data_IF_257947268406
#
_entry.id   IF_257947268406
#
_cell.length_a   1.000
_cell.length_b   1.000
_cell.length_c   1.000
_cell.angle_alpha   90.00
_cell.angle_beta   90.00
_cell.angle_gamma   90.00
#
_symmetry.space_group_name_H-M   'P 1'
#
loop_
_entity.id
_entity.type
_entity.pdbx_description
1 polymer ?
#
# COMPACT_ATOMS: atom_id res chain seq x y z
N UNK A 1 31.44 6.87 -11.47
CA UNK A 1 30.25 6.02 -11.72
C UNK A 1 29.70 6.00 -9.79
N UNK A 2 28.26 6.71 -10.00
CA UNK A 2 27.57 7.24 -8.41
C UNK A 2 27.59 5.30 -8.39
N UNK A 3 27.61 5.02 -7.17
CA UNK A 3 27.32 3.76 -6.40
C UNK A 3 25.78 3.72 -5.70
N UNK A 4 24.72 3.86 -6.52
CA UNK A 4 23.41 4.09 -6.33
C UNK A 4 22.93 2.34 -5.32
N UNK A 5 23.47 2.02 -4.87
CA UNK A 5 22.88 1.08 -4.01
C UNK A 5 22.20 1.46 -2.89
N UNK A 6 21.24 0.88 -3.04
CA UNK A 6 19.71 1.77 -2.70
C UNK A 6 20.22 1.95 -1.02
N UNK A 7 20.28 2.61 -0.12
CA UNK A 7 20.37 2.94 1.36
C UNK A 7 19.02 2.31 1.59
N UNK A 8 18.91 1.02 2.38
CA UNK A 8 18.00 0.41 2.58
C UNK A 8 17.37 0.86 3.61
N UNK A 9 18.15 2.20 4.96
CA UNK A 9 17.95 2.47 5.79
C UNK A 9 16.97 3.80 5.60
N UNK A 10 17.27 4.38 4.67
CA UNK A 10 16.42 5.83 4.01
C UNK A 10 14.88 5.53 3.23
N UNK A 11 15.46 4.18 2.59
CA UNK A 11 13.87 3.63 2.49
C UNK A 11 12.62 3.16 3.56
N UNK A 12 13.74 2.22 4.71
CA UNK A 12 12.96 2.38 5.68
C UNK A 12 12.25 3.49 6.25
N UNK A 13 13.12 4.20 6.46
CA UNK A 13 12.82 5.36 7.12
C UNK A 13 11.12 6.27 6.14
N UNK A 14 11.74 6.05 5.22
CA UNK A 14 10.64 6.86 3.76
C UNK A 14 9.46 5.66 4.14
N UNK A 15 9.30 4.81 4.38
CA UNK A 15 8.18 4.13 4.32
C UNK A 15 7.23 3.84 5.68
N UNK A 16 8.50 4.36 6.99
CA UNK A 16 8.03 4.83 8.10
C UNK A 16 7.32 5.85 7.93
N UNK A 17 7.57 7.16 7.52
CA UNK A 17 6.68 8.42 7.04
C UNK A 17 5.45 7.83 6.56
N UNK A 18 5.89 7.93 5.51
CA UNK A 18 4.77 7.03 4.62
C UNK A 18 3.15 6.41 5.12
N UNK A 19 3.72 5.38 6.29
CA UNK A 19 2.91 4.64 7.00
C UNK A 19 2.17 5.81 7.64
N UNK A 20 2.82 6.87 8.91
CA UNK A 20 2.37 7.54 9.47
C UNK A 20 1.24 8.84 9.19
N UNK A 21 1.83 9.15 7.48
CA UNK A 21 0.59 10.00 6.52
C UNK A 21 -0.06 9.12 6.53
N UNK A 22 -0.61 7.98 6.46
CA UNK A 22 -1.54 7.34 6.23
C UNK A 22 -2.04 6.93 7.38
N UNK A 23 -1.79 6.39 8.58
CA UNK A 23 -2.51 6.40 9.95
C UNK A 23 -3.17 7.93 10.06
N UNK A 24 -2.59 8.91 9.98
CA UNK A 24 -2.69 10.52 10.21
C UNK A 24 -3.67 10.45 9.27
N UNK A 25 -3.85 10.29 8.36
CA UNK A 25 -4.68 10.78 6.87
C UNK A 25 -6.12 9.74 7.35
N UNK A 26 -5.54 8.60 7.34
CA UNK A 26 -7.20 7.04 7.78
C UNK A 26 -7.91 7.71 8.49
N UNK A 27 -6.99 7.64 9.64
CA UNK A 27 -7.85 7.61 11.42
C UNK A 27 -8.32 9.18 11.33
N UNK A 28 -7.84 10.07 10.93
CA UNK A 28 -8.00 11.45 10.91
C UNK A 28 -9.42 11.67 10.18
N UNK A 29 -9.47 11.46 9.07
CA UNK A 29 -10.82 11.30 7.61
C UNK A 29 -11.48 10.43 8.07
N UNK A 30 -11.40 8.91 8.59
CA UNK A 30 -13.07 8.53 9.03
C UNK A 30 -13.03 8.51 10.63
N UNK A 31 -12.17 8.75 11.20
CA UNK A 31 -12.83 8.63 12.85
C UNK A 31 -13.18 9.78 13.44
N UNK A 32 -12.26 10.73 13.32
CA UNK A 32 -12.29 12.35 13.78
C UNK A 32 -13.11 13.44 13.19
N UNK A 33 -13.02 13.09 11.61
CA UNK A 33 -14.17 13.77 10.93
C UNK A 33 -15.67 13.01 10.77
N UNK A 34 -15.55 11.91 9.66
CA UNK A 34 -16.42 11.08 9.24
C UNK A 34 -17.82 10.88 10.63
N UNK A 35 -16.76 10.18 11.47
CA UNK A 35 -17.33 9.45 12.69
C UNK A 35 -18.49 10.05 12.91
N UNK A 36 -18.63 11.08 13.42
CA UNK A 36 -19.60 12.47 14.55
C UNK A 36 -19.89 12.90 13.49
N UNK A 37 -19.95 12.57 12.30
CA UNK A 37 -21.27 13.05 11.19
C UNK A 37 -22.32 12.18 10.80
N UNK A 38 -21.78 10.34 11.19
CA UNK A 38 -22.96 9.71 10.79
C UNK A 38 -23.74 9.67 11.94
N UNK A 39 -25.22 9.55 11.59
CA UNK A 39 -26.18 9.23 12.45
C UNK A 39 -26.68 7.88 12.16
N UNK A 40 -26.80 6.85 12.36
CA UNK A 40 -27.04 5.46 11.20
C UNK A 40 -28.87 5.90 11.49
N UNK A 41 -29.35 5.77 12.58
CA UNK A 41 -30.84 5.50 12.83
C UNK A 41 -31.45 7.15 12.61
N UNK A 42 -30.96 8.41 11.76
CA UNK A 42 -31.16 9.62 12.03
C UNK A 42 -30.70 10.11 9.85
N UNK A 43 -31.33 9.97 9.39
CA UNK A 43 -31.05 10.49 7.64
C UNK A 43 -30.96 12.13 7.72
N UNK A 44 -31.42 12.72 8.53
CA UNK A 44 -32.48 13.93 8.74
C UNK A 44 -30.96 14.47 9.24
N UNK A 45 -30.86 14.36 10.63
CA UNK A 45 -29.72 14.90 11.51
C UNK A 45 -28.40 14.48 10.85
N UNK A 46 -27.89 13.19 9.79
CA UNK A 46 -27.06 13.72 9.26
C UNK A 46 -26.41 14.25 8.29
N UNK A 47 -27.82 14.53 7.76
CA UNK A 47 -27.65 15.77 6.49
C UNK A 47 -27.41 16.88 6.81
N UNK A 48 -28.50 17.36 8.59
CA UNK A 48 -28.08 18.75 8.51
C UNK A 48 -26.55 18.87 9.30
N UNK A 49 -25.68 17.59 9.94
CA UNK A 49 -24.39 17.13 9.73
C UNK A 49 -23.49 17.68 9.04
N UNK A 50 -23.92 17.23 7.85
CA UNK A 50 -23.11 17.38 6.76
C UNK A 50 -22.85 18.90 5.96
N UNK A 51 -23.95 19.87 6.25
CA UNK A 51 -24.09 20.82 5.47
C UNK A 51 -23.63 21.13 6.60
N UNK A 52 -23.53 21.14 7.91
CA UNK A 52 -22.79 22.42 9.03
C UNK A 52 -21.55 21.87 8.95
N UNK A 53 -20.92 20.84 7.97
CA UNK A 53 -19.47 20.93 8.51
C UNK A 53 -19.10 20.02 7.12
N UNK A 54 -19.54 20.59 5.90
CA UNK A 54 -19.40 20.30 4.53
C UNK A 54 -17.94 20.75 4.48
N UNK A 55 -17.07 21.60 4.91
CA UNK A 55 -15.17 22.05 4.19
C UNK A 55 -14.48 21.16 5.03
N UNK A 56 -15.26 20.42 6.66
CA UNK A 56 -14.44 19.34 7.17
C UNK A 56 -14.00 17.97 6.39
N UNK A 57 -15.81 17.97 5.78
CA UNK A 57 -15.98 16.53 5.19
C UNK A 57 -15.60 16.59 3.62
N UNK A 58 -15.18 17.54 3.02
CA UNK A 58 -14.62 17.76 1.88
C UNK A 58 -12.92 17.38 1.91
N UNK A 59 -12.73 18.11 3.32
CA UNK A 59 -11.09 17.84 3.57
C UNK A 59 -10.64 16.77 3.57
N UNK A 60 -11.66 15.80 4.46
CA UNK A 60 -11.92 14.43 4.35
C UNK A 60 -11.50 13.46 3.63
N UNK A 61 -12.57 13.99 2.55
CA UNK A 61 -12.39 13.14 0.93
C UNK A 61 -11.22 13.33 0.11
N UNK A 62 -9.99 14.78 0.52
CA UNK A 62 -8.85 14.90 -0.09
C UNK A 62 -7.72 14.32 0.70
N UNK A 63 -8.27 14.25 2.58
CA UNK A 63 -6.91 13.68 3.32
C UNK A 63 -7.25 11.59 2.18
N UNK A 64 -8.16 11.32 2.29
CA UNK A 64 -8.38 9.65 1.52
C UNK A 64 -7.53 9.83 0.25
N UNK A 65 -7.68 10.74 -0.67
CA UNK A 65 -7.15 10.63 -1.45
C UNK A 65 -5.33 10.81 -1.40
N UNK A 66 -5.15 11.46 -0.57
CA UNK A 66 -3.21 11.58 -0.06
C UNK A 66 -3.05 9.88 0.91
N UNK A 67 -4.07 9.55 1.80
CA UNK A 67 -3.62 7.95 1.72
C UNK A 67 -3.97 7.41 1.06
N UNK A 68 -4.93 7.34 -0.19
CA UNK A 68 -4.05 5.99 -0.78
C UNK A 68 -2.84 6.16 -2.23
N UNK A 69 -2.49 7.42 -2.20
CA UNK A 69 -1.33 7.73 -2.95
C UNK A 69 -0.10 7.67 -1.98
N UNK A 70 0.02 7.57 -1.33
CA UNK A 70 0.54 7.42 0.12
C UNK A 70 0.62 5.73 0.41
N UNK A 71 -0.32 5.19 0.19
CA UNK A 71 -0.24 3.62 0.34
C UNK A 71 0.30 2.88 -0.50
N UNK A 72 0.02 3.42 -1.93
CA UNK A 72 0.39 3.17 -3.25
C UNK A 72 1.92 2.87 -3.07
N UNK A 73 2.56 4.49 -2.60
CA UNK A 73 3.83 4.64 -2.58
C UNK A 73 4.52 3.12 -1.58
N UNK A 74 4.40 2.92 -0.35
CA UNK A 74 4.40 2.64 0.97
C UNK A 74 4.39 0.72 0.17
N UNK A 75 3.53 0.92 -0.47
CA UNK A 75 3.26 -1.16 -1.04
C UNK A 75 4.54 -0.92 -1.78
N UNK A 76 5.12 -0.06 -3.08
CA UNK A 76 6.27 -0.05 -3.60
C UNK A 76 7.74 -0.37 -2.70
N UNK A 77 7.65 0.69 -1.75
CA UNK A 77 8.75 0.61 -0.80
C UNK A 77 9.20 -0.66 0.07
N UNK A 78 7.76 -1.33 0.29
CA UNK A 78 7.97 -2.44 1.25
C UNK A 78 8.21 -3.73 0.36
N UNK A 79 7.34 -3.80 -1.04
CA UNK A 79 7.91 -4.31 -2.11
C UNK A 79 9.57 -4.80 -2.03
N UNK A 80 10.78 -2.89 -2.39
CA UNK A 80 11.75 -3.19 -2.40
C UNK A 80 12.64 -3.74 -1.30
N UNK A 81 12.33 -2.79 -0.33
CA UNK A 81 12.75 -3.89 1.28
C UNK A 81 12.49 -5.10 1.57
N UNK A 82 11.28 -5.92 1.26
CA UNK A 82 11.15 -7.38 1.67
C UNK A 82 11.80 -8.08 0.56
N UNK A 83 11.82 -8.08 -1.03
CA UNK A 83 11.92 -8.56 -1.93
C UNK A 83 13.14 -9.59 -1.13
N UNK A 84 14.27 -9.62 -0.70
CA UNK A 84 15.25 -9.77 -0.10
C UNK A 84 15.11 -10.92 0.43
N UNK A 85 13.79 -11.78 1.45
CA UNK A 85 13.02 -12.20 1.92
C UNK A 85 12.44 -12.97 1.35
N UNK A 86 11.90 -12.91 0.40
CA UNK A 86 11.26 -13.39 -0.81
C UNK A 86 10.62 -12.81 -1.61
N UNK A 87 10.91 -13.00 -2.76
CA UNK A 87 10.45 -12.29 -3.97
C UNK A 87 9.18 -12.55 -4.44
N UNK A 88 8.45 -13.84 -4.58
CA UNK A 88 7.05 -13.53 -4.70
C UNK A 88 6.18 -13.27 -3.55
N UNK A 89 6.61 -13.87 -2.53
CA UNK A 89 5.61 -13.10 -1.41
C UNK A 89 5.62 -11.67 -1.42
N UNK A 90 6.69 -10.95 -1.65
CA UNK A 90 6.76 -9.39 -1.16
C UNK A 90 6.09 -9.22 -2.81
N UNK A 91 6.37 -9.86 -4.05
CA UNK A 91 5.42 -9.14 -5.51
C UNK A 91 3.22 -9.23 -4.67
N UNK A 92 3.35 -10.64 -4.46
CA UNK A 92 1.87 -10.87 -3.87
C UNK A 92 1.56 -10.16 -2.84
N UNK A 93 2.48 -9.23 -1.86
CA UNK A 93 2.11 -8.32 -0.77
C UNK A 93 2.10 -6.97 -1.31
N UNK A 94 2.67 -6.73 -1.99
CA UNK A 94 2.52 -5.44 -3.19
C UNK A 94 1.19 -5.38 -4.33
N UNK A 95 1.05 -6.62 -4.82
CA UNK A 95 -0.20 -6.42 -5.65
C UNK A 95 -1.56 -6.37 -4.70
N UNK A 96 -1.71 -7.55 -3.29
CA UNK A 96 -3.13 -7.29 -2.55
C UNK A 96 -2.96 -5.85 -1.84
N UNK A 97 -1.94 -4.86 -1.63
CA UNK A 97 -1.47 -3.46 -1.25
C UNK A 97 -2.34 -2.72 -2.03
N UNK A 98 -2.06 -2.50 -3.82
CA UNK A 98 -2.63 -2.00 -4.96
C UNK A 98 -3.84 -2.12 -5.04
N UNK A 99 -4.06 -3.80 -4.68
CA UNK A 99 -5.61 -3.76 -5.34
C UNK A 99 -6.52 -3.42 -3.77
N UNK A 100 -6.52 -3.31 -3.22
CA UNK A 100 -6.96 -2.44 -1.44
C UNK A 100 -7.00 -0.80 -2.30
N UNK A 101 -5.69 -0.10 -2.48
CA UNK A 101 -5.50 1.21 -2.71
C UNK A 101 -6.62 1.39 -3.94
N UNK A 102 -6.52 0.70 -4.66
CA UNK A 102 -7.24 0.74 -6.13
C UNK A 102 -9.03 0.74 -5.84
N UNK A 103 -9.29 -0.13 -5.02
CA UNK A 103 -10.85 -0.47 -4.49
C UNK A 103 -11.19 0.80 -3.04
N UNK A 104 -10.65 1.22 -2.19
CA UNK A 104 -10.80 2.25 -1.70
C UNK A 104 -10.69 3.27 -2.55
N UNK A 105 -9.80 3.88 -3.28
CA UNK A 105 -9.87 5.45 -4.31
C UNK A 105 -11.06 4.72 -4.83
N UNK A 106 -11.51 3.98 -5.80
CA UNK A 106 -12.87 3.97 -6.35
C UNK A 106 -13.91 3.95 -5.34
N UNK A 107 -13.87 3.56 -3.84
CA UNK A 107 -14.82 3.83 -3.04
C UNK A 107 -15.03 5.17 -2.71
N UNK A 108 -14.19 6.23 -3.26
CA UNK A 108 -14.52 7.86 -2.91
C UNK A 108 -15.10 8.34 -3.62
N UNK A 109 -15.42 7.41 -4.97
CA UNK A 109 -17.05 7.99 -5.73
C UNK A 109 -18.02 8.05 -4.97
N UNK A 110 -18.49 7.74 -3.89
CA UNK A 110 -19.81 6.94 -3.12
C UNK A 110 -19.50 8.68 -1.93
N UNK A 111 -18.90 9.21 -1.51
CA UNK A 111 -18.59 9.94 -0.51
C UNK A 111 -18.41 11.32 -1.46
N UNK A 112 -18.21 11.45 -2.67
CA UNK A 112 -18.50 12.60 -3.54
C UNK A 112 -19.58 12.55 -4.42
N UNK A 113 -20.28 11.37 -4.82
CA UNK A 113 -21.98 11.66 -4.93
C UNK A 113 -22.92 11.95 -3.73
N UNK A 114 -22.52 11.62 -2.13
CA UNK A 114 -23.13 12.25 -1.29
C UNK A 114 -22.77 13.60 -1.02
N UNK A 115 -21.39 14.11 -1.23
CA UNK A 115 -21.31 15.51 -1.35
C UNK A 115 -21.45 16.69 -2.27
N UNK A 116 -21.94 15.87 -3.42
CA UNK A 116 -22.66 16.51 -4.53
C UNK A 116 -24.41 17.15 -4.48
N UNK A 117 -24.59 15.84 -4.15
CA UNK A 117 -26.47 15.54 -4.07
C UNK A 117 -26.32 16.69 -2.65
N UNK A 118 -25.93 17.04 -1.64
CA UNK A 118 -25.76 17.82 -0.40
C UNK A 118 -26.15 19.04 -1.18
N UNK A 119 -24.68 19.38 -2.48
CA UNK A 119 -24.83 20.75 -2.70
C UNK A 119 -25.88 20.92 -3.60
N UNK A 120 -26.71 20.28 -4.16
CA UNK A 120 -27.69 20.65 -5.19
C UNK A 120 -29.17 21.07 -4.25
N UNK A 121 -29.09 20.76 -3.01
CA UNK A 121 -30.60 20.47 -2.09
C UNK A 121 -31.06 19.65 -2.02
N UNK A 122 -30.60 18.12 -2.55
CA UNK A 122 -31.26 17.08 -1.75
C UNK A 122 -31.45 16.96 -0.55
N UNK A 123 -30.70 17.65 0.49
CA UNK A 123 -31.11 17.94 1.77
C UNK A 123 -32.18 17.80 2.00
N UNK A 124 -33.07 19.14 1.15
CA UNK A 124 -34.14 19.70 1.33
C UNK A 124 -35.59 18.59 1.25
N UNK A 125 -35.09 17.67 0.68
CA UNK A 125 -36.41 16.46 0.58
C UNK A 125 -35.77 15.40 0.89
N UNK A 126 -36.81 14.33 1.57
CA UNK A 126 -36.07 13.34 2.40
C UNK A 126 -35.72 12.18 1.43
N UNK A 127 -36.03 11.95 0.41
CA UNK A 127 -35.88 11.30 -0.43
C UNK A 127 -34.18 11.35 -0.60
N UNK A 128 -33.97 12.65 -0.90
CA UNK A 128 -32.52 12.97 -1.50
C UNK A 128 -31.63 12.85 -0.38
N UNK A 129 -32.12 13.15 1.09
CA UNK A 129 -31.52 12.97 2.11
C UNK A 129 -31.23 11.20 2.44
N UNK A 130 -31.87 10.40 2.35
CA UNK A 130 -31.87 9.04 2.25
C UNK A 130 -30.91 8.39 1.06
N UNK A 131 -31.00 9.30 -0.19
CA UNK A 131 -29.81 8.67 -1.23
C UNK A 131 -28.29 8.76 -1.02
N UNK A 132 -28.45 10.32 0.06
CA UNK A 132 -27.34 10.40 0.29
C UNK A 132 -26.58 9.93 1.69
N UNK A 133 -27.44 9.40 2.46
CA UNK A 133 -27.12 8.61 3.51
C UNK A 133 -26.96 7.05 3.41
N UNK A 134 -27.55 6.46 1.74
CA UNK A 134 -27.27 5.49 1.42
C UNK A 134 -25.63 5.34 0.73
N UNK A 135 -25.34 6.48 0.38
CA UNK A 135 -24.21 6.50 -0.24
C UNK A 135 -22.69 6.55 0.45
N UNK A 136 -23.68 7.87 1.62
CA UNK A 136 -22.14 7.29 3.07
C UNK A 136 -22.26 6.10 3.72
N UNK A 137 -23.34 5.37 3.37
CA UNK A 137 -23.19 4.30 3.93
C UNK A 137 -22.68 3.30 3.19
N UNK A 138 -22.62 2.92 2.01
CA UNK A 138 -21.74 2.42 0.77
C UNK A 138 -20.42 2.66 0.93
N UNK A 139 -19.80 3.50 1.46
CA UNK A 139 -18.57 3.93 1.65
C UNK A 139 -17.82 3.44 2.56
N UNK A 140 -18.78 3.23 3.74
CA UNK A 140 -18.26 2.32 4.98
C UNK A 140 -17.97 0.80 4.47
N UNK A 141 -19.16 0.42 3.65
CA UNK A 141 -19.20 -1.25 3.24
C UNK A 141 -18.51 -1.42 2.29
N UNK A 142 -18.27 -0.62 1.68
CA UNK A 142 -16.55 -0.75 0.42
C UNK A 142 -15.45 -0.55 0.93
N UNK A 143 -15.13 0.11 1.90
CA UNK A 143 -14.05 0.58 3.17
C UNK A 143 -13.77 -0.77 3.50
N UNK A 144 -14.72 -1.65 4.49
CA UNK A 144 -14.85 -2.62 4.59
C UNK A 144 -14.28 -4.09 3.96
N UNK A 145 -14.62 -4.09 2.78
CA UNK A 145 -14.41 -5.10 1.41
C UNK A 145 -13.36 -4.62 1.18
N UNK A 146 -12.65 -3.37 0.94
CA UNK A 146 -11.26 -3.30 0.66
C UNK A 146 -10.49 -4.19 1.89
N UNK A 147 -10.29 -4.62 3.11
CA UNK A 147 -9.67 -4.62 4.13
C UNK A 147 -9.59 -6.03 3.79
N UNK A 148 -10.19 -7.02 3.40
CA UNK A 148 -9.68 -8.48 2.69
C UNK A 148 -9.06 -8.62 1.96
N UNK A 149 -8.16 -7.76 0.85
CA UNK A 149 -6.93 -8.00 0.74
C UNK A 149 -5.74 -7.20 1.40
N UNK A 150 -6.33 -5.99 2.54
CA UNK A 150 -5.29 -5.87 2.91
C UNK A 150 -4.91 -6.89 4.09
N UNK A 151 -6.21 -7.42 4.64
CA UNK A 151 -5.54 -8.36 5.63
C UNK A 151 -4.81 -9.96 4.97
N UNK A 152 -5.12 -10.03 3.90
CA UNK A 152 -4.06 -11.49 2.90
C UNK A 152 -2.45 -10.04 3.05
N UNK A 153 -2.92 -9.00 2.47
CA UNK A 153 -1.32 -8.30 2.79
C UNK A 153 -0.49 -8.06 3.80
N UNK A 154 -1.11 -8.10 5.29
CA UNK A 154 -0.84 -7.78 6.40
C UNK A 154 0.10 -9.55 6.98
N UNK A 155 -0.99 -10.51 6.24
CA UNK A 155 -0.19 -11.90 6.69
C UNK A 155 0.85 -12.08 5.57
N UNK A 156 0.85 -11.76 4.34
CA UNK A 156 2.43 -12.11 3.91
C UNK A 156 3.75 -11.23 4.43
N UNK A 157 3.25 -9.61 4.14
CA UNK A 157 3.67 -9.03 5.15
C UNK A 157 4.50 -9.08 6.47
N UNK A 158 3.68 -10.09 7.27
CA UNK A 158 4.20 -10.36 8.66
C UNK A 158 4.66 -11.79 8.75
N UNK A 159 4.50 -12.40 7.59
CA UNK A 159 5.39 -13.87 7.13
C UNK A 159 6.83 -13.57 6.90
N UNK A 160 6.96 -12.10 5.85
CA UNK A 160 8.35 -11.95 4.81
C UNK A 160 9.18 -11.15 6.32
N UNK A 161 8.58 -10.67 7.27
CA UNK A 161 9.13 -9.32 8.62
C UNK A 161 9.53 -10.40 9.15
N UNK A 162 9.03 -11.70 9.55
CA UNK A 162 9.11 -12.82 10.83
C UNK A 162 10.32 -13.79 10.19
N UNK A 163 10.67 -13.74 8.79
CA UNK A 163 11.89 -14.51 8.36
C UNK A 163 12.48 -13.89 7.77
N UNK A 164 12.97 -12.41 7.94
CA UNK A 164 13.60 -11.68 6.81
C UNK A 164 14.88 -11.51 8.22
N UNK A 165 15.41 -11.59 8.89
CA UNK A 165 16.26 -11.10 10.03
C UNK A 165 16.49 -9.79 9.82
N UNK A 166 16.33 -9.01 9.19
CA UNK A 166 16.83 -7.37 9.41
C UNK A 166 15.58 -6.60 10.04
N UNK A 167 14.43 -7.41 10.32
CA UNK A 167 13.45 -6.47 11.17
C UNK A 167 13.41 -7.60 12.17
N UNK A 168 12.85 -6.98 13.92
CA UNK A 168 12.21 -8.04 14.48
C UNK A 168 11.42 -8.69 14.53
N UNK A 169 10.91 -10.07 14.56
CA UNK A 169 9.62 -10.81 14.20
C UNK A 169 9.29 -10.87 15.35
N UNK A 170 8.97 -9.66 15.88
CA UNK A 170 7.56 -9.38 16.98
C UNK A 170 6.93 -8.49 16.45
N UNK A 171 7.57 -7.62 15.30
CA UNK A 171 6.41 -6.63 14.71
C UNK A 171 6.05 -7.62 13.41
N UNK A 172 6.52 -8.77 12.72
CA UNK A 172 6.05 -9.12 11.72
C UNK A 172 4.88 -10.08 12.35
N UNK A 173 4.49 -10.52 13.21
CA UNK A 173 3.99 -11.59 14.13
C UNK A 173 2.79 -10.40 14.68
N UNK A 174 2.69 -9.22 15.19
CA UNK A 174 2.01 -8.38 15.02
C UNK A 174 1.03 -8.32 13.81
N UNK A 175 1.85 -7.42 12.82
CA UNK A 175 1.15 -7.43 11.29
C UNK A 175 0.31 -8.75 11.02
N UNK A 176 0.58 -9.88 11.13
CA UNK A 176 0.46 -11.12 11.05
C UNK A 176 -1.16 -11.03 11.67
N UNK A 177 -1.04 -10.87 12.75
CA UNK A 177 -2.96 -11.33 13.90
C UNK A 177 -3.20 -9.33 13.38
N UNK A 178 -3.04 -8.70 13.06
CA UNK A 178 -3.30 -7.40 12.52
C UNK A 178 -4.15 -7.85 11.35
N UNK A 179 -3.62 -8.63 10.40
CA UNK A 179 -4.44 -9.56 9.03
C UNK A 179 -5.46 -10.27 9.20
N UNK A 180 -5.71 -11.09 10.50
CA UNK A 180 -6.39 -11.95 10.66
C UNK A 180 -7.90 -11.62 11.32
N UNK A 181 -7.42 -9.97 11.95
CA UNK A 181 -8.49 -9.51 12.63
C UNK A 181 -9.49 -8.74 11.11
N UNK A 182 -8.10 -8.12 10.53
CA UNK A 182 -9.02 -7.34 9.33
C UNK A 182 -10.06 -8.45 8.50
N UNK A 183 -9.54 -9.77 8.31
CA UNK A 183 -10.40 -10.75 7.70
C UNK A 183 -11.29 -11.06 8.69
N UNK A 184 -11.11 -11.46 9.46
CA UNK A 184 -12.50 -11.50 10.93
C UNK A 184 -13.07 -10.87 11.18
N UNK A 185 -12.68 -9.26 11.01
CA UNK A 185 -13.73 -8.23 10.62
C UNK A 185 -14.49 -7.99 9.56
N UNK A 186 -14.34 -8.04 8.57
CA UNK A 186 -14.43 -8.15 7.29
C UNK A 186 -15.50 -9.31 6.69
N UNK A 187 -15.57 -10.29 6.69
CA UNK A 187 -15.96 -11.48 7.12
C UNK A 187 -17.31 -11.44 8.15
N UNK A 188 -17.45 -10.82 9.46
CA UNK A 188 -18.30 -10.35 10.31
C UNK A 188 -19.29 -9.40 9.63
N UNK A 189 -18.38 -8.33 8.90
CA UNK A 189 -19.32 -7.36 8.31
C UNK A 189 -20.53 -7.72 7.33
N UNK A 190 -19.70 -9.04 6.74
CA UNK A 190 -20.41 -9.31 5.09
C UNK A 190 -21.65 -10.65 5.91
N UNK A 191 -21.05 -11.31 6.91
CA UNK A 191 -21.88 -12.53 6.96
C UNK A 191 -23.02 -12.50 7.59
N UNK A 192 -22.25 -11.58 9.02
CA UNK A 192 -23.11 -11.63 10.27
C UNK A 192 -23.13 -10.31 10.63
N UNK A 193 -24.09 -9.41 9.84
CA UNK A 193 -23.38 -7.59 10.50
C UNK A 193 -24.05 -7.43 11.73
N UNK A 194 -24.96 -8.47 12.50
CA UNK A 194 -25.53 -8.28 14.13
C UNK A 194 -24.25 -8.06 14.86
N UNK A 195 -23.23 -8.90 14.50
CA UNK A 195 -22.21 -8.70 15.65
C UNK A 195 -20.84 -7.87 15.12
N UNK A 196 -21.22 -6.87 14.15
CA UNK A 196 -19.71 -5.73 13.90
C UNK A 196 -19.43 -5.35 15.58
N UNK A 197 -19.96 -4.91 16.22
CA UNK A 197 -20.05 -4.26 17.52
C UNK A 197 -19.25 -4.68 18.36
N UNK A 198 -19.47 -6.27 18.28
CA UNK A 198 -19.15 -7.19 19.50
C UNK A 198 -17.47 -7.30 19.08
N UNK A 199 -16.97 -6.84 17.65
CA UNK A 199 -15.85 -7.29 16.45
C UNK A 199 -15.13 -6.09 16.94
N UNK A 200 -15.80 -4.82 16.98
CA UNK A 200 -15.02 -3.51 16.48
C UNK A 200 -14.03 -3.41 17.95
N UNK A 201 -13.87 -3.76 19.09
CA UNK A 201 -12.88 -3.64 19.64
C UNK A 201 -11.56 -4.01 19.27
N UNK A 202 -11.80 -5.39 18.27
CA UNK A 202 -10.35 -6.17 18.06
C UNK A 202 -9.66 -5.12 17.21
N UNK A 203 -10.30 -4.82 16.26
CA UNK A 203 -9.45 -3.11 15.88
C UNK A 203 -8.24 -2.77 16.52
N UNK A 204 -8.33 -2.44 17.58
CA UNK A 204 -7.22 -2.02 18.51
C UNK A 204 -5.97 -2.48 18.34
N UNK A 205 -5.87 -3.78 18.11
CA UNK A 205 -4.86 -4.76 17.58
C UNK A 205 -4.10 -4.25 16.17
N UNK A 206 -4.76 -4.21 15.01
CA UNK A 206 -4.27 -4.21 13.96
C UNK A 206 -3.65 -2.35 14.16
N UNK A 207 -4.32 -1.30 15.01
CA UNK A 207 -3.49 -0.19 15.24
C UNK A 207 -2.62 0.08 15.80
N UNK A 208 -2.45 -1.04 17.44
CA UNK A 208 -1.40 -0.89 17.57
C UNK A 208 -0.10 -1.50 16.82
N UNK A 209 -0.38 -2.84 16.00
CA UNK A 209 0.71 -3.36 15.04
C UNK A 209 1.31 -2.43 14.23
N UNK A 210 0.34 -1.81 13.80
CA UNK A 210 0.69 -0.89 12.65
C UNK A 210 1.91 0.51 13.28
N UNK A 211 1.17 0.65 14.16
CA UNK A 211 2.08 1.85 14.97
C UNK A 211 3.22 1.83 15.45
N UNK A 212 3.33 0.07 15.97
CA UNK A 212 4.58 -0.12 16.17
C UNK A 212 5.63 -0.37 15.05
N UNK A 213 5.25 -0.98 13.98
CA UNK A 213 5.96 -0.90 13.10
C UNK A 213 6.06 0.30 11.88
N UNK A 214 5.33 1.06 12.07
CA UNK A 214 5.38 2.83 11.53
C UNK A 214 6.69 3.08 12.43
N UNK A 215 6.50 3.30 13.64
CA UNK A 215 7.76 3.86 14.96
C UNK A 215 8.63 3.26 14.74
N UNK A 216 8.80 1.99 14.01
CA UNK A 216 10.21 1.20 14.07
C UNK A 216 10.90 1.67 12.89
N UNK A 217 10.42 1.23 12.09
CA UNK A 217 10.57 2.00 10.72
C UNK A 217 11.33 3.37 10.48
N UNK A 218 10.59 4.19 11.13
CA UNK A 218 11.19 5.84 11.37
C UNK A 218 12.30 6.06 11.94
N UNK A 219 12.12 5.12 13.01
CA UNK A 219 13.25 5.70 14.59
C UNK A 219 14.29 4.94 13.77
N UNK A 220 13.96 3.50 14.01
CA UNK A 220 15.24 2.61 13.65
C UNK A 220 15.71 2.04 12.25
N UNK A 221 14.58 1.85 11.56
CA UNK A 221 14.88 1.46 10.19
C UNK A 221 14.71 0.20 10.52
N UNK A 222 15.97 -0.74 9.52
CA UNK A 222 15.96 -1.92 9.34
C UNK A 222 17.74 -2.44 9.69
N UNK A 223 18.07 -3.72 10.21
CA UNK A 223 19.56 -4.02 9.97
C UNK A 223 19.89 -4.19 8.75
N UNK A 224 20.84 -2.91 8.15
CA UNK A 224 21.32 -2.97 6.63
C UNK A 224 22.66 -3.49 6.45
N UNK A 225 23.21 -4.52 7.55
CA UNK A 225 23.99 -5.58 7.34
C UNK A 225 23.44 -6.95 6.85
N UNK A 226 22.55 -7.01 7.86
CA UNK A 226 21.60 -8.42 6.99
C UNK A 226 20.91 -8.38 5.95
N UNK A 227 20.59 -7.36 5.48
CA UNK A 227 19.47 -6.48 4.27
C UNK A 227 20.58 -7.06 3.62
N UNK A 228 21.70 -6.39 2.97
CA UNK A 228 23.03 -6.44 2.21
C UNK A 228 23.20 -7.97 2.14
N UNK A 229 23.42 -8.80 3.27
CA UNK A 229 23.44 -10.06 3.03
C UNK A 229 22.35 -10.35 2.35
N UNK A 230 21.07 -10.74 2.69
CA UNK A 230 19.92 -11.09 2.12
C UNK A 230 20.04 -11.19 0.43
N UNK A 231 20.17 -9.72 0.30
CA UNK A 231 19.98 -9.19 -1.15
C UNK A 231 21.19 -9.27 -2.38
N UNK A 232 22.22 -9.84 -1.68
CA UNK A 232 23.44 -10.58 -2.48
C UNK A 232 22.93 -12.11 -2.87
N UNK A 233 22.41 -13.06 -1.85
CA UNK A 233 22.02 -14.25 -1.73
C UNK A 233 21.03 -14.14 -2.84
N UNK A 234 20.45 -13.04 -3.01
CA UNK A 234 18.89 -13.44 -4.60
C UNK A 234 19.72 -12.56 -5.77
N UNK A 235 20.64 -12.00 -5.48
CA UNK A 235 21.82 -11.99 -6.84
C UNK A 235 22.51 -13.03 -7.38
N UNK A 236 23.24 -13.66 -6.18
CA UNK A 236 23.91 -14.68 -6.97
C UNK A 236 23.58 -16.11 -7.20
N UNK A 237 22.17 -16.25 -6.54
CA UNK A 237 21.13 -16.90 -7.19
C UNK A 237 20.69 -16.98 -8.97
N UNK A 238 20.52 -16.15 -8.98
CA UNK A 238 20.05 -15.43 -11.27
C UNK A 238 21.42 -15.75 -11.59
N UNK A 239 21.70 -16.47 -12.79
CA UNK A 239 22.83 -17.13 -13.38
C UNK A 239 22.95 -15.71 -13.79
N UNK A 240 25.03 -15.86 -13.97
CA UNK A 240 25.24 -14.33 -14.56
C UNK A 240 25.09 -14.13 -15.70
N UNK A 241 24.34 -12.84 -16.00
CA UNK A 241 24.01 -12.13 -17.23
C UNK A 241 25.37 -12.36 -17.93
N UNK A 242 25.32 -13.50 -19.20
CA UNK A 242 26.81 -13.97 -20.08
C UNK A 242 27.07 -12.20 -20.37
N UNK A 243 28.24 -12.03 -19.72
CA UNK A 243 28.71 -11.11 -20.37
C UNK A 243 29.24 -11.24 -21.43
N UNK A 244 28.77 -10.37 -22.31
CA UNK A 244 28.91 -9.90 -23.79
C UNK A 244 30.61 -9.36 -23.81
N UNK A 245 31.58 -10.56 -23.67
CA UNK A 245 32.83 -10.49 -24.04
C UNK A 245 32.83 -10.43 -25.62
N UNK A 246 33.62 -9.21 -25.87
CA UNK A 246 33.71 -8.26 -26.94
C UNK A 246 34.50 -9.54 -27.65
N UNK A 247 33.87 -9.40 -29.36
CA UNK A 247 34.08 -10.18 -30.14
C UNK A 247 35.64 -9.55 -30.95
N UNK A 248 36.96 -10.03 -30.89
CA UNK A 248 38.02 -9.16 -31.18
C UNK A 248 37.57 -8.81 -32.90
N UNK A 249 37.80 -7.55 -33.20
CA UNK A 249 37.87 -7.05 -34.19
C UNK A 249 39.09 -7.61 -34.82
N UNK A 250 39.22 -8.75 -35.28
CA UNK A 250 39.97 -9.37 -36.53
C UNK A 250 40.43 -7.72 -37.62
N UNK A 251 41.89 -7.65 -37.23
CA UNK A 251 42.71 -6.56 -38.28
C UNK A 251 43.32 -7.70 -39.42
N UNK A 252 42.76 -7.55 -40.46
CA UNK A 252 43.23 -7.90 -41.98
C UNK A 252 43.88 -6.62 -42.31
N UNK A 253 45.18 -6.69 -42.27
CA UNK A 253 46.12 -6.28 -43.08
C UNK A 253 46.44 -7.06 -44.20
N UNK A 254 46.62 -6.53 -45.19
CA UNK A 254 46.99 -7.49 -46.17
C UNK A 254 47.25 -6.72 -47.34
N UNK A 255 48.39 -5.82 -48.16
CA UNK A 255 48.40 -4.91 -49.17
C UNK A 255 49.59 -6.17 -49.45
N UNK A 256 49.71 -5.28 -51.19
CA UNK A 256 50.25 -5.91 -51.99
C UNK A 256 50.79 -7.07 -52.67
N UNK A 257 50.31 -7.07 -54.30
CA UNK A 257 50.28 -7.75 -55.21
C UNK A 257 50.34 -7.32 -56.62
N UNK A 258 50.91 -6.52 -57.24
CA UNK A 258 50.28 -5.91 -58.66
C UNK A 258 51.77 -6.24 -59.45
N UNK A 259 51.45 -6.98 -60.27
CA UNK A 259 52.23 -6.69 -61.28
C UNK A 259 54.26 -6.66 -61.54
N UNK A 260 54.50 -7.87 -62.26
CA UNK A 260 54.63 -8.02 -63.91
C UNK A 260 56.00 -9.06 -64.01
N UNK A 261 55.75 -9.60 -64.96
CA UNK A 261 56.81 -10.05 -66.08
C UNK A 261 57.10 -11.47 -66.10
N UNK A 262 57.03 -11.67 -67.43
CA UNK A 262 57.40 -12.98 -68.57
C UNK A 262 58.60 -14.34 -68.35
N UNK A 263 58.32 -15.59 -68.39
CA UNK A 263 58.79 -16.14 -69.42
C UNK A 263 58.02 -17.53 -69.50
N UNK A 264 57.87 -18.50 -71.13
CA UNK A 264 57.90 -18.38 -71.84
C UNK A 264 57.86 -19.76 -72.04
N UNK A 265 57.47 -20.70 -72.90
CA UNK A 265 57.12 -21.50 -73.98
C UNK A 265 56.00 -22.59 -74.39
#
# INVERSE_FOLDING_TARGET
MLDRSPRPIALARQAGALYLIIIVAGIGGAALVRGPLLVPDDPALTAANLVAHELPFRLSILADVVMALADVALGVLMYVLLRPAGSTLSLMAMAFRLAQAAAIGVNLLNLHVAVTLAGQGAFADPQGQALASAFFEAHGAGYDLSLFFFGVNCLLVGALIARSGFLPRALGIGVGVAGLVYLGGSTVHVVAPQFVDAVAPLYGIPVLAELALCGWLLVRGLDARQWHAAASMVRGALPPAASRSARPRSASGGSAGSSRVRSGS
#
